data_IF_185668698126
#
_entry.id   IF_185668698126
#
_cell.length_a   1.000
_cell.length_b   1.000
_cell.length_c   1.000
_cell.angle_alpha   90.00
_cell.angle_beta   90.00
_cell.angle_gamma   90.00
#
_symmetry.space_group_name_H-M   'P 1'
#
loop_
_entity.id
_entity.type
_entity.pdbx_description
1 polymer ?
#
# COMPACT_ATOMS: atom_id res chain seq x y z
N UNK A 1 -8.48 5.93 -19.25
CA UNK A 1 -7.02 5.62 -19.05
C UNK A 1 -6.30 6.05 -18.32
N UNK A 2 -6.16 5.59 -16.74
CA UNK A 2 -5.28 6.10 -15.87
C UNK A 2 -4.08 6.41 -16.43
N UNK A 3 -2.93 7.26 -15.85
CA UNK A 3 -1.65 7.43 -15.65
C UNK A 3 -1.10 6.85 -15.43
N UNK A 4 -0.08 6.25 -15.74
CA UNK A 4 0.51 4.75 -14.96
C UNK A 4 0.86 5.72 -13.35
N UNK A 5 0.57 5.32 -11.85
CA UNK A 5 0.53 5.96 -11.01
C UNK A 5 2.19 5.56 -10.30
N UNK A 6 3.37 5.98 -10.32
CA UNK A 6 4.61 5.60 -9.62
C UNK A 6 4.82 5.95 -8.89
N UNK A 7 4.61 4.48 -7.72
CA UNK A 7 4.55 4.35 -6.83
C UNK A 7 6.01 4.20 -5.81
N UNK A 8 6.21 4.92 -4.93
CA UNK A 8 7.25 5.12 -4.51
C UNK A 8 7.70 4.62 -2.56
N UNK A 9 8.81 3.90 -2.53
CA UNK A 9 8.83 3.56 -0.99
C UNK A 9 8.59 5.25 -0.47
N UNK A 10 7.69 5.02 0.75
CA UNK A 10 7.42 5.93 1.76
C UNK A 10 6.39 6.84 0.95
N UNK A 11 5.44 5.85 0.07
CA UNK A 11 4.34 6.46 -0.36
C UNK A 11 3.24 5.98 0.35
N UNK A 12 2.24 7.36 0.47
CA UNK A 12 0.83 6.62 1.49
C UNK A 12 0.09 5.99 0.68
N UNK A 13 -0.48 4.82 0.65
CA UNK A 13 -1.65 4.35 0.06
C UNK A 13 -2.09 3.74 0.84
N UNK A 14 -3.68 3.44 -0.12
CA UNK A 14 -4.97 2.48 1.00
C UNK A 14 -5.38 1.27 0.46
N UNK A 15 -5.56 1.06 1.39
CA UNK A 15 -5.67 -0.54 1.02
C UNK A 15 -7.15 -1.20 1.51
N UNK A 16 -7.56 -2.22 0.82
CA UNK A 16 -8.60 -2.83 1.41
C UNK A 16 -8.83 -3.23 2.48
N UNK A 17 -9.64 -3.08 3.69
CA UNK A 17 -9.53 -4.25 4.82
C UNK A 17 -10.84 -4.10 5.15
N UNK A 18 -11.60 -5.91 6.03
CA UNK A 18 -12.89 -5.86 6.28
C UNK A 18 -13.43 -5.41 7.39
N UNK A 19 -12.84 -4.82 7.95
CA UNK A 19 -13.25 -4.18 9.36
C UNK A 19 -13.18 -2.88 9.07
N UNK A 20 -12.57 -2.32 8.19
CA UNK A 20 -13.03 -0.75 8.33
C UNK A 20 -13.15 -0.25 6.65
N UNK A 21 -13.30 -1.44 5.81
CA UNK A 21 -13.44 -0.87 4.86
C UNK A 21 -12.01 -0.61 3.61
N UNK A 22 -11.74 0.35 4.17
CA UNK A 22 -10.31 0.65 3.59
C UNK A 22 -9.31 1.50 4.72
N UNK A 23 -7.80 0.28 4.94
CA UNK A 23 -7.24 1.00 5.46
C UNK A 23 -5.73 1.67 4.96
N UNK A 24 -5.38 2.89 6.04
CA UNK A 24 -3.95 3.32 5.13
C UNK A 24 -2.58 2.73 5.47
N UNK A 25 -1.62 2.88 4.44
CA UNK A 25 -0.39 2.25 4.86
C UNK A 25 0.98 2.93 3.89
N UNK A 26 1.94 2.59 4.47
CA UNK A 26 3.16 3.33 4.18
C UNK A 26 3.50 1.94 3.07
N UNK A 27 3.92 2.23 1.97
CA UNK A 27 4.83 1.37 1.44
C UNK A 27 6.34 1.44 2.00
N UNK A 28 6.48 -0.31 2.24
CA UNK A 28 7.71 -0.06 2.73
C UNK A 28 8.85 -0.51 1.76
N UNK A 29 8.42 -1.33 0.52
CA UNK A 29 9.44 -1.67 -0.17
C UNK A 29 8.81 -2.45 -1.37
N UNK A 30 9.34 -2.24 -2.63
CA UNK A 30 8.90 -2.87 -3.79
C UNK A 30 9.76 -3.43 -4.55
N UNK A 31 9.19 -4.65 -4.93
CA UNK A 31 9.89 -6.03 -5.63
C UNK A 31 9.43 -5.89 -7.23
N UNK A 32 9.96 -5.26 -8.01
CA UNK A 32 9.22 -5.36 -9.16
C UNK A 32 7.75 -4.87 -9.77
N UNK A 33 6.80 -5.53 -9.03
CA UNK A 33 5.64 -5.34 -9.40
C UNK A 33 5.00 -6.34 -8.00
N UNK A 34 5.37 -6.11 -7.03
CA UNK A 34 5.21 -6.30 -5.52
C UNK A 34 5.52 -5.40 -4.80
N UNK A 35 4.72 -4.99 -3.90
CA UNK A 35 4.75 -3.89 -3.22
C UNK A 35 4.42 -4.64 -1.28
N UNK A 36 5.41 -3.90 -0.91
CA UNK A 36 5.02 -4.61 0.74
C UNK A 36 4.51 -3.16 1.53
N UNK A 37 2.99 -3.13 1.53
CA UNK A 37 2.75 -1.56 2.68
C UNK A 37 2.87 -1.97 4.05
N UNK A 38 2.68 -1.40 5.04
CA UNK A 38 2.86 -1.52 6.68
C UNK A 38 1.93 -0.48 6.30
N UNK A 39 0.60 -1.27 7.10
CA UNK A 39 -0.57 -0.20 7.29
C UNK A 39 -0.26 0.02 9.06
N UNK A 40 -1.39 0.99 9.21
CA UNK A 40 -1.19 1.85 10.56
C UNK A 40 -1.38 0.79 12.08
N UNK A 41 -2.15 -0.08 11.70
CA UNK A 41 -2.65 -1.18 12.54
C UNK A 41 -1.48 -2.59 12.88
N UNK A 42 -0.37 -2.08 11.58
CA UNK A 42 0.33 -3.35 12.16
C UNK A 42 0.62 -4.18 11.15
N UNK A 43 -0.73 -4.17 10.35
CA UNK A 43 -0.26 -5.74 9.21
C UNK A 43 0.39 -5.42 8.15
N UNK A 44 0.79 -6.58 7.38
CA UNK A 44 2.11 -6.28 6.38
C UNK A 44 0.55 -6.70 5.02
N UNK A 45 0.93 -5.89 4.17
CA UNK A 45 -0.27 -5.88 3.01
C UNK A 45 0.72 -6.28 1.78
N UNK A 46 0.72 -7.33 1.05
CA UNK A 46 2.06 -7.47 -0.07
C UNK A 46 1.02 -8.53 -1.58
#
# INVERSE_FOLDING_TARGET
MGTPVNIIVGSHVWAEDSEVAWIDGEVKEIHGRDVTIITTNGKTVS
#
